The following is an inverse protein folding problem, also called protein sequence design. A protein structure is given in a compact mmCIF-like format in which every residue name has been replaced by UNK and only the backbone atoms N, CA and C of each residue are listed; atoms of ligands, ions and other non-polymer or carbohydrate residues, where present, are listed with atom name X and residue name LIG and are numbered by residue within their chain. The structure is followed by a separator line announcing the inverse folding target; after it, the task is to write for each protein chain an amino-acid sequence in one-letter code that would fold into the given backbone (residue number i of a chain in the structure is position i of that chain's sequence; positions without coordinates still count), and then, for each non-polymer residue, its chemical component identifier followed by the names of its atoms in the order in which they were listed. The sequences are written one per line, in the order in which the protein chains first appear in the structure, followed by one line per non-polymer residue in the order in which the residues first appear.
data_IF_440283777183
#
_entry.id   IF_440283777183
#
_cell.length_a   1.000
_cell.length_b   1.000
_cell.length_c   1.000
_cell.angle_alpha   90.00
_cell.angle_beta   90.00
_cell.angle_gamma   90.00
#
_symmetry.space_group_name_H-M   'P 1'
#
loop_
_entity.id
_entity.type
_entity.pdbx_description
1 polymer ?
#
# COMPACT_ATOMS: atom_id res chain seq x y z
N UNK A 1 -5.41 -13.64 -7.82
CA UNK A 1 -3.78 -14.30 -8.17
C UNK A 1 -3.25 -13.07 -8.60
N UNK A 2 -1.99 -12.46 -7.76
CA UNK A 2 -1.31 -11.93 -8.30
C UNK A 2 -0.44 -12.72 -9.61
N UNK A 3 -0.43 -11.75 -10.68
CA UNK A 3 0.28 -12.48 -11.64
C UNK A 3 1.69 -13.36 -11.45
N UNK A 4 1.80 -14.20 -12.23
CA UNK A 4 3.21 -15.19 -11.92
C UNK A 4 4.52 -14.02 -12.13
N UNK A 5 4.50 -12.77 -13.31
CA UNK A 5 5.56 -11.95 -13.03
C UNK A 5 5.46 -11.22 -11.55
N UNK A 6 4.33 -10.90 -10.97
CA UNK A 6 4.14 -9.64 -9.57
C UNK A 6 4.76 -10.82 -8.37
N UNK A 7 4.87 -12.06 -8.60
CA UNK A 7 5.23 -12.95 -8.14
C UNK A 7 7.05 -13.64 -7.87
N UNK A 8 7.46 -13.47 -8.89
CA UNK A 8 8.71 -13.06 -9.64
C UNK A 8 9.40 -11.48 -9.33
N UNK A 9 8.78 -10.66 -9.28
CA UNK A 9 9.26 -9.42 -9.24
C UNK A 9 9.13 -9.22 -7.23
N UNK A 10 8.68 -10.26 -6.42
CA UNK A 10 9.10 -10.14 -4.99
C UNK A 10 10.52 -10.88 -4.71
N UNK A 11 11.41 -9.81 -5.08
CA UNK A 11 12.92 -9.92 -5.11
C UNK A 11 13.13 -9.44 -3.27
N UNK A 12 13.87 -10.18 -2.82
CA UNK A 12 13.73 -10.35 -1.27
C UNK A 12 14.05 -8.50 -0.76
N UNK A 13 12.30 -8.35 -0.67
CA UNK A 13 12.61 -7.13 0.16
C UNK A 13 13.22 -7.22 2.18
N UNK A 14 14.39 -6.78 2.18
CA UNK A 14 14.86 -6.92 3.47
C UNK A 14 13.94 -6.31 4.82
N UNK A 15 13.71 -6.96 6.13
CA UNK A 15 13.01 -6.98 6.80
C UNK A 15 12.37 -5.27 7.16
N UNK A 16 11.24 -5.57 8.12
CA UNK A 16 9.85 -4.84 8.64
C UNK A 16 10.77 -3.67 9.61
N UNK A 17 12.24 -3.07 9.32
CA UNK A 17 12.54 -2.48 10.21
C UNK A 17 13.19 -1.53 9.07
N UNK A 18 13.71 -1.77 7.91
CA UNK A 18 14.22 -0.38 6.97
C UNK A 18 12.46 0.34 6.46
N UNK A 19 11.20 -1.02 6.73
CA UNK A 19 9.81 -0.46 6.11
C UNK A 19 9.36 0.70 7.32
N UNK A 20 9.92 0.86 8.25
CA UNK A 20 9.27 1.51 9.04
C UNK A 20 9.16 3.52 9.05
N UNK A 21 8.15 3.88 10.02
CA UNK A 21 8.32 5.03 9.65
C UNK A 21 7.18 5.75 8.79
N UNK A 22 7.13 7.59 8.63
CA UNK A 22 5.88 7.53 7.98
C UNK A 22 5.89 7.50 6.32
N UNK A 23 4.81 7.26 5.95
CA UNK A 23 4.62 6.97 4.46
C UNK A 23 3.18 8.03 3.73
N UNK A 24 3.31 8.94 3.18
CA UNK A 24 1.78 9.29 2.64
C UNK A 24 1.89 8.67 1.26
N UNK A 25 0.33 8.53 1.09
CA UNK A 25 -0.47 7.48 -0.36
C UNK A 25 -0.33 8.79 -0.69
N UNK A 26 -0.01 8.52 -2.29
CA UNK A 26 -0.09 9.78 -3.35
C UNK A 26 -0.78 8.90 -4.54
N UNK A 27 -1.18 7.53 -4.68
CA UNK A 27 -1.69 7.10 -5.30
C UNK A 27 -2.45 5.87 -5.05
N UNK A 28 -3.77 5.91 -5.59
CA UNK A 28 -4.18 4.16 -5.40
C UNK A 28 -4.98 4.00 -7.31
N UNK A 29 -4.06 2.68 -7.65
CA UNK A 29 -4.69 1.84 -8.76
C UNK A 29 -6.18 0.74 -8.39
N UNK A 30 -7.63 0.81 -8.93
CA UNK A 30 -8.30 -0.64 -8.58
C UNK A 30 -9.21 -0.12 -9.18
N UNK A 31 -10.18 -1.36 -9.35
CA UNK A 31 -11.19 -1.40 -10.62
C UNK A 31 -12.55 -1.10 -9.16
N UNK A 32 -11.99 -1.49 -8.07
CA UNK A 32 -12.90 -1.06 -6.98
C UNK A 32 -14.12 -0.21 -7.54
N UNK A 33 -15.21 -0.45 -7.20
CA UNK A 33 -16.46 0.31 -7.38
C UNK A 33 -16.83 1.69 -6.47
N UNK A 34 -16.36 1.42 -5.29
CA UNK A 34 -16.21 2.42 -4.48
C UNK A 34 -15.76 3.89 -5.12
N UNK A 35 -14.18 3.36 -5.80
CA UNK A 35 -13.25 4.26 -5.74
C UNK A 35 -13.60 4.75 -7.24
N UNK A 36 -14.26 4.08 -7.89
CA UNK A 36 -14.65 4.57 -9.68
C UNK A 36 -15.71 5.63 -8.89
N UNK A 37 -16.69 5.62 -8.30
CA UNK A 37 -17.72 6.91 -8.03
C UNK A 37 -16.93 8.10 -7.04
N UNK A 38 -16.27 7.65 -5.99
CA UNK A 38 -15.78 8.64 -4.98
C UNK A 38 -14.46 9.07 -4.75
N UNK A 39 -13.87 9.12 -6.18
CA UNK A 39 -12.81 9.04 -6.15
C UNK A 39 -12.66 11.04 -5.62
N UNK A 40 -13.17 11.41 -6.27
CA UNK A 40 -13.38 13.02 -5.86
C UNK A 40 -13.38 13.40 -4.32
N UNK A 41 -13.58 12.37 -3.71
CA UNK A 41 -13.52 13.07 -2.13
C UNK A 41 -12.42 11.66 -1.25
N UNK A 42 -11.50 11.50 -2.42
CA UNK A 42 -10.40 10.53 -1.10
C UNK A 42 -9.67 11.99 -0.60
N UNK A 43 -9.50 11.40 0.63
CA UNK A 43 -8.93 12.33 1.84
C UNK A 43 -7.71 11.89 1.97
N UNK A 44 -6.69 13.07 2.34
CA UNK A 44 -4.98 12.90 2.47
C UNK A 44 -5.11 11.83 3.99
N UNK A 45 -3.92 10.93 3.48
CA UNK A 45 -3.73 9.59 3.95
C UNK A 45 -2.00 9.21 4.12
N UNK A 46 -2.28 9.35 5.67
CA UNK A 46 -0.73 9.04 5.97
C UNK A 46 -0.38 7.52 7.08
N UNK A 47 0.15 7.00 6.23
CA UNK A 47 0.32 5.26 7.28
C UNK A 47 2.09 5.53 8.44
N UNK A 48 1.85 5.11 9.24
CA UNK A 48 2.98 5.04 10.42
C UNK A 48 3.52 3.60 10.33
N UNK A 49 4.31 3.08 9.43
CA UNK A 49 4.96 1.68 10.05
C UNK A 49 5.64 1.51 10.91
N UNK A 50 5.59 0.64 11.51
CA UNK A 50 6.67 -0.13 12.74
C UNK A 50 6.62 -1.47 12.77
N UNK A 51 7.65 -2.04 13.34
CA UNK A 51 7.62 -3.53 13.90
C UNK A 51 6.73 -3.75 15.01
N UNK A 52 5.45 -4.85 14.96
CA UNK A 52 4.75 -5.49 16.31
C UNK A 52 5.30 -5.15 17.25
N UNK A 53 5.06 -4.53 17.92
CA UNK A 53 5.19 -4.67 19.58
C UNK A 53 5.02 -6.10 20.88
N UNK A 54 4.20 -6.87 19.90
CA UNK A 54 3.70 -7.98 20.57
C UNK A 54 5.25 -9.25 20.68
N UNK A 55 5.32 -9.54 21.52
CA UNK A 55 6.27 -9.94 22.13
C UNK A 55 6.63 -11.03 21.53
N UNK A 56 5.76 -11.80 20.70
CA UNK A 56 6.12 -13.05 19.48
C UNK A 56 6.00 -12.84 18.04
N UNK A 57 5.92 -11.85 17.94
CA UNK A 57 5.64 -11.12 17.07
C UNK A 57 6.29 -9.78 15.84
N UNK A 58 7.37 -10.07 16.57
CA UNK A 58 8.45 -8.84 16.55
C UNK A 58 9.28 -9.10 15.23
N UNK A 59 8.81 -9.56 14.22
CA UNK A 59 8.74 -9.34 12.73
C UNK A 59 7.49 -8.66 11.71
N UNK A 60 6.53 -8.88 12.82
CA UNK A 60 5.18 -8.85 12.09
C UNK A 60 5.37 -6.78 11.81
N UNK A 61 4.57 -7.05 10.82
CA UNK A 61 4.78 -5.17 10.33
C UNK A 61 3.36 -4.65 10.79
N UNK A 62 3.71 -3.59 11.53
CA UNK A 62 2.03 -2.45 12.04
C UNK A 62 2.14 -1.15 11.65
N UNK A 63 0.85 -1.66 10.87
CA UNK A 63 0.74 -0.03 9.71
C UNK A 63 -0.51 0.88 10.84
N UNK A 64 -0.41 2.07 11.14
CA UNK A 64 -1.83 3.00 11.49
C UNK A 64 -1.36 4.10 10.55
N UNK A 65 -2.88 3.64 9.92
CA UNK A 65 -3.11 4.61 8.92
C UNK A 65 -4.16 6.14 9.68
N UNK A 66 -3.71 7.02 9.30
CA UNK A 66 -4.06 8.31 9.76
C UNK A 66 -5.03 9.33 8.55
N UNK A 67 -6.21 8.83 8.59
CA UNK A 67 -6.48 10.01 7.57
C UNK A 67 -8.28 10.76 7.97
N UNK A 68 -8.45 11.67 7.11
CA UNK A 68 -9.55 12.48 7.18
C UNK A 68 -10.78 11.65 7.25
N UNK A 69 -12.14 11.22 7.89
CA UNK A 69 -13.38 11.06 7.33
C UNK A 69 -14.62 12.04 8.01
N UNK A 70 -15.20 12.23 7.43
CA UNK A 70 -16.25 13.62 7.61
C UNK A 70 -15.87 14.77 8.51
N UNK A 71 -14.56 15.55 8.13
CA UNK A 71 -14.02 16.19 8.88
C UNK A 71 -13.65 15.91 10.25
N UNK A 72 -12.89 14.84 10.36
CA UNK A 72 -12.33 13.81 11.87
C UNK A 72 -11.50 12.97 11.40
N UNK A 73 -10.46 12.96 12.15
CA UNK A 73 -9.12 12.71 12.10
C UNK A 73 -9.26 10.89 12.60
N UNK A 74 -9.09 9.74 11.58
CA UNK A 74 -9.32 8.33 12.07
C UNK A 74 -8.27 7.93 12.30
N UNK A 75 -7.86 6.93 13.07
CA UNK A 75 -7.20 6.14 13.22
C UNK A 75 -7.13 5.13 12.90
N UNK A 76 -6.81 3.85 11.78
CA UNK A 76 -7.31 2.32 11.16
C UNK A 76 -5.82 1.67 11.88
N UNK A 77 -5.64 0.97 12.56
CA UNK A 77 -4.62 0.06 13.42
C UNK A 77 -5.07 -1.20 12.30
N UNK A 78 -3.43 -2.02 11.79
CA UNK A 78 -3.47 -3.17 11.08
C UNK A 78 -2.33 -3.71 11.67
N UNK A 79 -2.42 -5.28 11.80
CA UNK A 79 -1.49 -5.65 11.89
C UNK A 79 -1.15 -6.88 10.97
N UNK A 80 -0.05 -6.82 10.39
CA UNK A 80 0.68 -7.93 9.18
C UNK A 80 1.35 -8.73 9.47
N UNK A 81 0.81 -9.58 10.27
CA UNK A 81 1.91 -11.47 10.01
C UNK A 81 2.99 -11.37 9.30
N UNK A 82 4.11 -11.60 9.35
CA UNK A 82 4.83 -12.06 8.74
C UNK A 82 4.81 -13.27 7.61
N UNK A 83 4.46 -13.37 6.48
CA UNK A 83 4.14 -14.85 5.95
C UNK A 83 5.17 -15.74 6.29
N UNK A 84 5.39 -17.07 5.36
CA UNK A 84 6.44 -17.53 4.85
C UNK A 84 7.66 -17.17 3.37
N UNK A 85 6.74 -16.29 2.81
CA UNK A 85 7.23 -15.47 1.57
C UNK A 85 7.13 -13.78 2.13
N UNK A 86 8.97 -13.28 2.11
CA UNK A 86 9.69 -12.17 2.26
C UNK A 86 8.25 -11.05 1.74
N UNK A 87 8.45 -9.87 2.56
CA UNK A 87 7.37 -8.54 1.74
C UNK A 87 5.87 -9.12 1.81
N UNK A 88 5.50 -10.20 2.01
CA UNK A 88 3.88 -10.95 1.71
C UNK A 88 4.01 -11.26 3.60
N UNK A 89 2.30 -10.34 3.51
CA UNK A 89 1.74 -10.28 4.95
C UNK A 89 0.39 -10.70 4.52
N UNK A 90 -0.53 -11.23 5.74
CA UNK A 90 -1.69 -11.54 5.46
C UNK A 90 -2.70 -11.12 6.43
N UNK A 91 -3.82 -9.91 6.46
CA UNK A 91 -4.25 -9.79 7.36
C UNK A 91 -5.86 -10.98 7.13
N UNK A 92 -6.32 -11.34 8.51
CA UNK A 92 -7.71 -12.28 8.54
C UNK A 92 -8.70 -11.01 9.39
N UNK A 93 -9.01 -11.02 8.51
CA UNK A 93 -10.54 -10.08 8.90
C UNK A 93 -11.99 -10.97 8.99
N UNK A 94 -13.24 -10.48 7.90
CA UNK A 94 -14.47 -11.21 7.38
C UNK A 94 -13.94 -11.49 6.35
N UNK A 95 -13.22 -10.60 5.32
CA UNK A 95 -12.37 -11.65 4.43
C UNK A 95 -10.69 -11.74 4.23
N UNK A 96 -10.37 -11.87 3.40
CA UNK A 96 -8.52 -12.54 3.63
C UNK A 96 -8.07 -11.58 3.17
N UNK A 97 -7.37 -10.49 3.23
CA UNK A 97 -6.46 -9.53 2.58
C UNK A 97 -4.82 -10.07 2.33
N UNK A 98 -4.40 -10.47 1.32
CA UNK A 98 -3.06 -10.33 1.28
C UNK A 98 -2.58 -8.89 0.95
N UNK A 99 -1.53 -8.42 1.62
CA UNK A 99 -0.33 -7.27 1.48
C UNK A 99 0.64 -8.09 0.43
N UNK A 100 1.39 -7.51 -0.43
CA UNK A 100 2.50 -7.78 -0.55
C UNK A 100 3.50 -6.07 -0.90
N UNK A 101 4.38 -5.88 0.03
CA UNK A 101 5.24 -4.91 -0.77
C UNK A 101 6.01 -5.42 -2.50
N UNK A 102 5.74 -4.80 -3.03
CA UNK A 102 6.28 -5.28 -4.66
C UNK A 102 7.65 -5.01 -4.79
N UNK A 103 7.20 -3.57 -4.70
CA UNK A 103 8.86 -2.52 -5.40
C UNK A 103 9.06 -1.38 -4.07
N UNK A 104 10.13 -1.06 -3.09
CA UNK A 104 11.01 -0.14 -2.54
C UNK A 104 12.19 0.39 -2.75
N UNK A 105 12.52 1.37 -2.22
CA UNK A 105 14.20 1.61 -2.12
C UNK A 105 14.26 2.29 -0.70
N UNK A 106 12.93 2.52 0.21
CA UNK A 106 13.04 2.56 1.59
C UNK A 106 13.06 4.25 2.02
N UNK A 107 13.44 5.10 1.15
CA UNK A 107 13.89 6.18 1.77
C UNK A 107 12.78 7.10 0.37
N UNK A 108 12.39 6.58 -0.08
CA UNK A 108 11.54 7.78 -1.50
C UNK A 108 10.24 7.15 -1.65
N UNK A 109 10.35 6.05 -1.88
CA UNK A 109 8.72 5.13 -2.39
C UNK A 109 8.62 3.93 -2.01
N UNK A 110 7.47 3.56 -2.14
CA UNK A 110 6.97 2.26 -2.18
C UNK A 110 5.48 1.50 -2.77
N UNK A 111 5.86 0.32 -3.53
CA UNK A 111 4.37 0.10 -4.38
C UNK A 111 3.96 -1.16 -3.55
N UNK A 112 2.85 -1.02 -2.94
CA UNK A 112 1.77 -2.18 -2.19
C UNK A 112 1.01 -2.49 -3.15
N UNK A 113 0.93 -4.22 -3.36
CA UNK A 113 -0.52 -4.99 -3.83
C UNK A 113 -0.77 -5.37 -2.55
N UNK A 114 -2.31 -5.37 -2.82
CA UNK A 114 -3.29 -6.14 -2.35
C UNK A 114 -3.98 -6.19 -3.10
N UNK A 115 -4.75 -7.86 -2.29
CA UNK A 115 -5.10 -8.73 -2.88
C UNK A 115 -6.73 -9.42 -2.15
N UNK A 116 -7.69 -8.75 -2.61
CA UNK A 116 -8.96 -9.59 -1.39
C UNK A 116 -10.22 -9.88 -2.58
N UNK A 117 -10.33 -11.30 -2.45
CA UNK A 117 -11.38 -12.18 -3.54
C UNK A 117 -10.95 -11.87 -4.82
N UNK A 118 -10.03 -12.04 -5.32
CA UNK A 118 -8.89 -12.37 -6.32
C UNK A 118 -8.84 -10.85 -7.32
N UNK A 119 -9.60 -9.35 -6.63
CA UNK A 119 -9.72 -8.18 -6.77
C UNK A 119 -8.02 -7.89 -6.87
N UNK A 120 -7.65 -7.08 -7.28
CA UNK A 120 -6.08 -6.30 -7.08
C UNK A 120 -6.25 -5.18 -6.68
N UNK A 121 -5.24 -4.44 -6.34
CA UNK A 121 -5.23 -2.61 -5.92
C UNK A 121 -3.58 -2.71 -5.53
N UNK A 122 -3.33 -1.67 -6.32
CA UNK A 122 -1.86 -1.21 -5.70
C UNK A 122 -2.08 -0.06 -5.06
N UNK A 123 -0.92 0.55 -4.17
CA UNK A 123 -0.74 1.86 -3.66
C UNK A 123 0.44 2.16 -3.81
N UNK A 124 0.68 3.61 -4.45
CA UNK A 124 1.89 4.17 -4.14
C UNK A 124 1.71 5.15 -2.71
N UNK A 125 3.29 4.88 -2.42
CA UNK A 125 3.65 5.49 -0.77
C UNK A 125 4.61 6.25 -1.57
N UNK A 126 4.71 7.49 -0.80
CA UNK A 126 6.25 8.09 -0.68
C UNK A 126 6.53 8.57 0.79
N UNK A 127 7.67 8.73 1.04
CA UNK A 127 8.37 9.80 2.11
C UNK A 127 7.96 10.92 2.56
N UNK A 128 7.59 11.37 1.14
CA UNK A 128 7.88 13.08 1.08
C UNK A 128 6.13 12.71 0.30
N UNK A 129 5.28 14.25 0.38
CA UNK A 129 3.96 14.00 0.09
C UNK A 129 3.80 13.76 -1.29
N UNK A 130 5.08 14.18 -2.10
CA UNK A 130 5.19 13.80 -3.78
C UNK A 130 6.39 13.05 -3.88
N UNK A 131 6.20 12.72 -5.23
CA UNK A 131 7.36 11.94 -5.73
C UNK A 131 8.04 12.53 -7.26
N UNK A 132 9.00 11.85 -7.57
CA UNK A 132 9.03 12.29 -9.31
C UNK A 132 7.98 11.13 -10.36
N UNK A 133 8.38 11.79 -11.42
CA UNK A 133 7.70 11.53 -12.30
C UNK A 133 8.08 10.02 -12.65
N UNK A 134 9.46 9.67 -12.72
CA UNK A 134 10.29 8.26 -12.50
C UNK A 134 9.25 7.01 -11.66
N UNK A 135 8.80 7.89 -10.32
CA UNK A 135 8.52 7.23 -9.30
C UNK A 135 6.81 6.98 -10.61
N UNK A 136 6.38 7.91 -10.89
CA UNK A 136 5.16 7.51 -10.94
C UNK A 136 4.81 6.43 -12.49
N UNK A 137 6.12 7.19 -13.48
CA UNK A 137 6.26 6.29 -14.39
C UNK A 137 6.31 4.15 -13.79
N UNK A 138 7.02 4.40 -13.01
CA UNK A 138 7.51 2.85 -12.04
C UNK A 138 5.59 2.35 -11.90
N UNK A 139 5.16 3.20 -11.00
CA UNK A 139 3.73 2.95 -10.87
C UNK A 139 3.03 2.42 -11.97
N UNK A 140 2.90 2.91 -12.75
CA UNK A 140 2.31 2.66 -13.78
C UNK A 140 2.58 1.47 -14.82
N UNK A 141 3.87 1.14 -15.01
CA UNK A 141 3.93 -0.10 -15.40
C UNK A 141 3.58 -1.46 -14.56
N UNK A 142 3.61 -0.88 -13.54
CA UNK A 142 3.03 -1.95 -12.29
C UNK A 142 1.80 -2.32 -12.21
N UNK A 143 0.83 -0.99 -12.59
CA UNK A 143 -0.50 -0.91 -12.68
C UNK A 143 -0.64 -1.95 -13.99
N UNK A 144 -0.23 -1.31 -15.25
CA UNK A 144 -0.28 -2.19 -16.35
C UNK A 144 -0.22 -3.81 -16.79
N UNK A 145 1.30 -3.74 -15.61
CA UNK A 145 1.59 -5.19 -15.69
C UNK A 145 0.29 -6.65 -15.15
N UNK A 146 -0.40 -5.80 -13.91
CA UNK A 146 -1.44 -6.27 -13.57
C UNK A 146 -2.98 -6.46 -14.43
N UNK A 147 -2.68 -5.35 -15.53
CA UNK A 147 -4.19 -5.37 -16.74
C UNK A 147 -4.92 -4.63 -16.15
N UNK A 148 -4.72 -3.93 -15.36
CA UNK A 148 -5.58 -2.78 -14.54
C UNK A 148 -5.22 -1.36 -15.70
N UNK A 149 -6.19 -0.99 -16.07
CA UNK A 149 -6.24 0.40 -16.73
C UNK A 149 -5.80 1.39 -15.90
N UNK A 150 -4.91 2.57 -16.79
CA UNK A 150 -4.29 3.28 -16.04
C UNK A 150 -5.40 4.60 -15.62
N UNK A 151 -6.21 4.42 -16.94
CA UNK A 151 -7.66 5.39 -15.99
C UNK A 151 -8.39 4.91 -14.63
N UNK A 152 -7.83 3.75 -14.09
CA UNK A 152 -8.06 3.60 -12.79
C UNK A 152 -7.26 3.66 -11.88
N UNK A 153 -6.20 4.69 -12.15
CA UNK A 153 -5.30 5.23 -11.01
C UNK A 153 -5.90 6.82 -10.34
N UNK A 154 -5.80 6.85 -9.42
CA UNK A 154 -6.39 7.65 -8.45
C UNK A 154 -5.47 8.61 -7.62
N UNK A 155 -4.91 9.86 -7.78
CA UNK A 155 -4.22 10.42 -7.07
C UNK A 155 -5.15 10.66 -5.86
N UNK A 156 -4.49 10.98 -4.81
CA UNK A 156 -4.98 11.03 -3.28
C UNK A 156 -3.99 12.61 -3.10
N UNK A 157 -4.98 13.53 -2.52
CA UNK A 157 -4.48 14.83 -1.95
C UNK A 157 -3.39 14.70 -0.54
N UNK A 158 -2.46 15.90 -0.35
CA UNK A 158 -1.88 15.92 0.20
C UNK A 158 -2.54 16.82 1.68
N UNK A 159 -2.14 16.70 2.68
CA UNK A 159 -2.84 17.77 4.13
C UNK A 159 -2.38 18.86 4.06
N UNK A 160 -2.80 19.83 3.95
CA UNK A 160 -2.69 21.45 4.19
C UNK A 160 -1.78 21.88 2.36
N UNK A 161 -2.64 21.91 1.61
CA UNK A 161 -3.05 22.73 0.47
C UNK A 161 -4.14 23.21 0.56
#
# INVERSE_FOLDING_TARGET
NLSAKTVLLIQFIPGCAQFSGQWYLLSIASECNYLKVNNHRVEATVVQASRSTKQKATEDLSMKTLRKLDGICWEIRQEYPKNKVSGRFTVKGRLKVEMVVGETDYENYAILYYQRQRKITLKLYGRKKTASDDIYRKFEEHVSGQGIDLIYIYPFPSYGE
#
